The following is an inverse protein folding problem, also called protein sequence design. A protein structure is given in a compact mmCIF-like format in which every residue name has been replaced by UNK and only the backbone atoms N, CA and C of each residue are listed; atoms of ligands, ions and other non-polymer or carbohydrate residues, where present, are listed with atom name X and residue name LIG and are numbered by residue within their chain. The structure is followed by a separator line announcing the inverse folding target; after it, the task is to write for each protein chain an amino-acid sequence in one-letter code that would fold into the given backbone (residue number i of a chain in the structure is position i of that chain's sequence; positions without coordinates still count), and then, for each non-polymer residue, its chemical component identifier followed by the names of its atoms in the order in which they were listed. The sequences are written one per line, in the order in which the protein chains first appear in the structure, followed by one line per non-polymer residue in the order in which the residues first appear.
data_IF_237929745893
#
_entry.id   IF_237929745893
#
_cell.length_a   1.000
_cell.length_b   1.000
_cell.length_c   1.000
_cell.angle_alpha   90.00
_cell.angle_beta   90.00
_cell.angle_gamma   90.00
#
_symmetry.space_group_name_H-M   'P 1'
#
loop_
_entity.id
_entity.type
_entity.pdbx_description
1 polymer ?
#
# COMPACT_ATOMS: atom_id res chain seq x y z
N UNK A 1 -49.94 0.62 86.19
CA UNK A 1 -49.25 -0.29 86.05
C UNK A 1 -48.30 0.39 84.91
N UNK A 2 -46.72 0.50 84.68
CA UNK A 2 -45.82 0.46 86.04
C UNK A 2 -44.46 1.61 85.56
N UNK A 3 -44.61 3.06 85.88
CA UNK A 3 -43.57 3.58 85.80
C UNK A 3 -42.39 3.87 85.14
N UNK A 4 -42.00 4.60 84.10
CA UNK A 4 -41.25 5.69 84.36
C UNK A 4 -39.44 5.06 84.60
N UNK A 5 -38.20 5.86 84.47
CA UNK A 5 -37.96 6.67 83.37
C UNK A 5 -36.37 6.45 83.54
N UNK A 6 -35.84 6.96 82.35
CA UNK A 6 -34.33 7.81 82.78
C UNK A 6 -33.03 7.34 82.05
N UNK A 7 -32.41 8.09 81.28
CA UNK A 7 -31.36 8.59 80.58
C UNK A 7 -29.62 8.29 81.18
N UNK A 8 -29.35 8.23 80.09
CA UNK A 8 -27.64 8.78 79.99
C UNK A 8 -27.04 9.15 78.71
N UNK A 9 -26.35 9.91 78.63
CA UNK A 9 -25.67 10.91 78.15
C UNK A 9 -23.74 10.58 77.87
N UNK A 10 -23.49 10.40 76.65
CA UNK A 10 -21.78 10.40 75.71
C UNK A 10 -20.75 10.10 76.75
N UNK A 11 -20.01 9.94 75.60
CA UNK A 11 -18.79 10.36 75.85
C UNK A 11 -17.71 9.27 74.57
N UNK A 12 -17.10 9.70 73.91
CA UNK A 12 -15.29 9.95 73.32
C UNK A 12 -14.07 8.91 73.15
N UNK A 13 -13.86 8.82 72.06
CA UNK A 13 -12.97 8.04 71.55
C UNK A 13 -11.48 7.87 72.28
N UNK A 14 -10.66 7.63 71.56
CA UNK A 14 -9.11 7.68 71.14
C UNK A 14 -8.17 6.47 69.74
N UNK A 15 -7.38 7.75 69.37
CA UNK A 15 -6.76 7.11 68.21
C UNK A 15 -5.78 6.18 68.43
N UNK A 16 -5.28 5.24 67.28
CA UNK A 16 -4.20 4.54 67.79
C UNK A 16 -3.97 3.25 66.81
N UNK A 17 -3.15 3.56 65.26
CA UNK A 17 -2.10 3.13 65.00
C UNK A 17 -1.51 2.03 64.32
N UNK A 18 -1.35 1.77 63.11
CA UNK A 18 -0.44 0.66 62.42
C UNK A 18 -0.31 -0.76 62.41
N UNK A 19 -0.51 -1.43 61.05
CA UNK A 19 0.59 -1.86 60.54
C UNK A 19 0.27 -2.40 58.84
N UNK A 20 0.85 -1.86 57.82
CA UNK A 20 1.07 -2.74 56.77
C UNK A 20 1.64 -3.79 56.77
N UNK A 21 1.16 -4.63 55.32
CA UNK A 21 2.19 -5.55 54.75
C UNK A 21 1.45 -6.92 54.75
N UNK A 22 0.86 -7.33 53.51
CA UNK A 22 1.47 -8.32 52.74
C UNK A 22 0.37 -8.78 51.87
N UNK A 23 0.41 -8.47 50.50
CA UNK A 23 0.03 -8.62 49.39
C UNK A 23 0.84 -9.99 48.36
N UNK A 24 0.55 -10.98 48.26
CA UNK A 24 0.75 -12.09 48.10
C UNK A 24 -0.31 -13.53 48.07
N UNK A 25 -1.16 -14.01 47.12
CA UNK A 25 -1.02 -14.53 46.34
C UNK A 25 -1.54 -15.91 46.34
N UNK A 26 -2.51 -16.44 45.51
CA UNK A 26 -2.66 -17.88 45.42
C UNK A 26 -3.89 -17.57 43.99
N UNK A 27 -2.86 -17.24 42.74
CA UNK A 27 -3.26 -16.97 42.07
C UNK A 27 -4.43 -18.22 41.42
N UNK A 28 -5.78 -17.48 40.46
CA UNK A 28 -6.45 -18.24 39.87
C UNK A 28 -5.82 -18.37 38.37
N UNK A 29 -5.27 -20.00 37.65
CA UNK A 29 -4.80 -19.67 36.37
C UNK A 29 -5.96 -20.02 35.99
N UNK A 30 -7.23 -18.80 35.43
CA UNK A 30 -7.86 -18.48 34.39
C UNK A 30 -6.84 -19.09 32.92
N UNK A 31 -6.79 -20.07 32.21
CA UNK A 31 -6.75 -20.55 31.28
C UNK A 31 -7.76 -20.52 30.76
N UNK A 32 -8.61 -19.50 30.33
CA UNK A 32 -9.64 -19.34 29.60
C UNK A 32 -9.45 -20.10 28.49
N UNK A 33 -9.99 -20.72 27.39
CA UNK A 33 -9.67 -20.99 25.95
C UNK A 33 -9.65 -19.92 25.25
N UNK A 34 -8.13 -19.26 25.26
CA UNK A 34 -7.49 -18.17 24.04
C UNK A 34 -7.99 -18.99 22.39
N UNK A 35 -9.07 -18.07 22.30
CA UNK A 35 -8.97 -19.06 21.05
C UNK A 35 -7.92 -18.86 19.60
N UNK A 36 -8.42 -19.20 18.88
CA UNK A 36 -7.37 -18.99 17.69
C UNK A 36 -6.98 -17.77 17.17
N UNK A 37 -6.06 -17.13 17.08
CA UNK A 37 -5.35 -15.98 16.23
C UNK A 37 -6.22 -16.17 14.58
N UNK A 38 -6.56 -15.59 13.70
CA UNK A 38 -6.56 -16.25 12.57
C UNK A 38 -6.24 -15.24 11.56
N UNK A 39 -4.83 -15.61 11.06
CA UNK A 39 -4.00 -14.55 9.68
C UNK A 39 -4.42 -15.51 8.48
N UNK A 40 -4.56 -14.50 7.40
CA UNK A 40 -5.01 -15.12 6.13
C UNK A 40 -3.58 -14.11 5.07
N UNK A 41 -2.79 -15.09 4.71
CA UNK A 41 -1.88 -14.84 3.62
C UNK A 41 -1.97 -15.22 2.19
N UNK A 42 -1.67 -14.02 1.66
CA UNK A 42 -1.16 -14.91 0.11
C UNK A 42 -0.24 -15.63 -0.22
N UNK A 43 -0.14 -16.47 -1.23
CA UNK A 43 0.18 -17.73 -1.42
C UNK A 43 1.87 -17.38 -1.61
N UNK A 44 2.17 -16.11 -1.99
CA UNK A 44 3.08 -15.82 -1.97
C UNK A 44 3.97 -15.50 -0.43
N UNK A 45 3.58 -14.77 0.49
CA UNK A 45 4.10 -14.66 1.75
C UNK A 45 3.76 -16.13 3.20
N UNK A 46 2.86 -17.15 2.46
CA UNK A 46 2.73 -17.89 3.62
C UNK A 46 4.48 -18.48 3.83
N UNK A 47 5.12 -18.88 2.99
CA UNK A 47 5.97 -19.73 3.34
C UNK A 47 6.83 -18.74 4.29
N UNK A 48 6.99 -17.45 4.30
CA UNK A 48 8.09 -16.65 5.03
C UNK A 48 7.32 -16.20 5.99
N UNK A 49 6.19 -16.26 6.49
CA UNK A 49 5.35 -16.42 7.62
C UNK A 49 5.42 -17.24 8.81
N UNK A 50 5.46 -18.40 8.60
CA UNK A 50 5.49 -19.94 9.10
C UNK A 50 6.74 -19.32 10.19
N UNK A 51 7.80 -19.02 9.89
CA UNK A 51 8.90 -19.45 11.41
C UNK A 51 8.38 -18.26 12.45
N UNK A 52 7.88 -17.40 12.07
CA UNK A 52 7.99 -15.98 12.88
C UNK A 52 6.44 -16.43 13.86
N UNK A 53 5.60 -16.64 12.82
CA UNK A 53 4.04 -17.12 13.61
C UNK A 53 4.40 -18.46 14.80
N UNK A 54 5.04 -19.58 14.19
CA UNK A 54 5.43 -20.56 15.23
C UNK A 54 6.17 -19.55 16.56
N UNK A 55 7.13 -18.97 16.15
CA UNK A 55 7.66 -18.28 17.40
C UNK A 55 6.90 -17.42 18.27
N UNK A 56 6.08 -16.96 17.74
CA UNK A 56 4.45 -15.69 17.95
C UNK A 56 4.01 -16.59 19.07
N UNK A 57 3.53 -17.45 18.13
CA UNK A 57 2.94 -18.90 18.81
C UNK A 57 3.44 -19.19 20.28
N UNK A 58 4.77 -20.02 20.22
CA UNK A 58 5.73 -20.42 21.86
C UNK A 58 5.83 -18.94 22.16
N UNK A 59 5.71 -17.97 22.20
CA UNK A 59 6.07 -16.64 23.39
C UNK A 59 4.91 -15.95 23.78
N UNK A 60 3.90 -15.80 22.99
CA UNK A 60 2.51 -15.62 23.74
C UNK A 60 1.21 -16.55 24.16
N UNK A 61 1.78 -17.59 23.72
CA UNK A 61 0.76 -18.43 24.18
C UNK A 61 -0.83 -18.45 23.18
N UNK A 62 -0.99 -18.14 22.15
CA UNK A 62 -1.86 -17.30 21.16
C UNK A 62 -1.78 -18.38 20.17
N UNK A 63 -2.30 -19.62 19.71
CA UNK A 63 -2.26 -20.26 18.57
C UNK A 63 -3.01 -19.57 16.92
N UNK A 64 -1.54 -19.32 16.25
CA UNK A 64 -1.89 -18.61 14.92
C UNK A 64 -2.56 -19.65 14.28
N UNK A 65 -3.58 -19.52 13.57
CA UNK A 65 -3.81 -20.39 12.02
C UNK A 65 -3.63 -19.69 11.46
N UNK A 66 -2.73 -20.09 10.26
CA UNK A 66 -2.67 -19.47 9.03
C UNK A 66 -3.75 -20.31 7.91
N UNK A 67 -4.57 -19.14 7.59
CA UNK A 67 -5.20 -19.85 5.88
C UNK A 67 -4.36 -19.30 5.00
N UNK A 68 -4.51 -19.81 3.85
CA UNK A 68 -3.53 -19.61 2.76
C UNK A 68 -4.48 -19.00 1.56
N UNK A 69 -3.85 -17.70 0.81
CA UNK A 69 -5.08 -17.45 0.09
C UNK A 69 -5.22 -15.95 -0.65
N UNK A 70 -5.69 -15.34 -1.25
CA UNK A 70 -6.24 -14.14 -1.60
C UNK A 70 -6.74 -13.16 -0.49
N UNK A 71 -6.23 -11.98 0.17
CA UNK A 71 -6.43 -11.64 1.03
C UNK A 71 -7.35 -11.02 0.59
N UNK A 72 -8.38 -10.81 0.33
CA UNK A 72 -9.79 -10.16 -0.13
C UNK A 72 -10.86 -11.79 -1.08
N UNK A 73 -11.93 -12.16 0.11
CA UNK A 73 -11.85 -11.08 1.13
C UNK A 73 -11.59 -11.84 2.19
N UNK A 74 -11.34 -11.71 3.71
CA UNK A 74 -10.42 -11.51 4.59
C UNK A 74 -11.00 -12.77 5.37
N UNK A 75 -12.32 -13.50 5.28
CA UNK A 75 -13.27 -13.91 5.84
C UNK A 75 -13.45 -13.98 7.17
N UNK A 76 -12.90 -15.07 8.32
CA UNK A 76 -12.62 -15.03 9.47
C UNK A 76 -11.23 -14.67 10.38
N UNK A 77 -10.59 -14.06 9.13
CA UNK A 77 -8.96 -13.85 9.53
C UNK A 77 -9.07 -12.35 10.83
N UNK A 78 -8.33 -12.68 11.20
CA UNK A 78 -8.04 -11.17 12.51
C UNK A 78 -6.49 -10.35 12.10
N UNK A 79 -5.80 -10.93 11.01
CA UNK A 79 -5.16 -10.14 10.76
C UNK A 79 -5.08 -10.45 8.90
N UNK A 80 -4.71 -9.58 7.78
CA UNK A 80 -4.59 -10.24 6.53
C UNK A 80 -2.90 -9.41 6.14
N UNK A 81 -2.40 -10.47 5.54
CA UNK A 81 -1.07 -10.41 4.83
C UNK A 81 -1.00 -10.39 2.93
N UNK A 82 -0.70 -9.42 2.30
CA UNK A 82 -0.66 -9.68 0.91
C UNK A 82 0.57 -8.85 0.28
N UNK A 83 -0.08 -8.52 -0.50
CA UNK A 83 1.13 -7.14 -1.68
C UNK A 83 0.36 -6.01 -1.15
N UNK A 84 1.09 -5.51 -1.43
CA UNK A 84 0.55 -4.00 -1.31
C UNK A 84 -0.26 -3.70 -2.23
N UNK A 85 -0.65 -4.04 -3.71
CA UNK A 85 -1.38 -3.87 -4.10
C UNK A 85 -3.18 -5.07 -4.58
N UNK A 86 -2.64 -5.71 -3.80
CA UNK A 86 -3.48 -7.07 -3.07
C UNK A 86 -4.10 -6.41 -1.90
N UNK A 87 -3.28 -5.46 -1.14
CA UNK A 87 -4.23 -4.96 0.01
C UNK A 87 -4.57 -3.43 0.22
N UNK A 88 -4.73 -3.14 -0.63
CA UNK A 88 -4.75 -1.54 -1.56
C UNK A 88 -6.40 -1.02 -0.86
N UNK A 89 -7.16 -2.20 -1.85
CA UNK A 89 -8.88 -2.30 -1.65
C UNK A 89 -9.38 -2.52 0.17
N UNK A 90 -8.54 -3.47 0.40
CA UNK A 90 -8.92 -3.85 1.96
C UNK A 90 -8.91 -2.89 2.90
N UNK A 91 -7.57 -1.33 2.39
CA UNK A 91 -7.48 -0.79 3.37
C UNK A 91 -8.00 0.31 3.18
N UNK A 92 -8.95 0.71 2.06
CA UNK A 92 -9.28 1.91 1.37
C UNK A 92 -10.87 1.33 1.25
N UNK A 93 -11.33 0.26 1.61
CA UNK A 93 -12.47 -0.13 1.54
C UNK A 93 -12.97 0.11 3.12
N UNK A 94 -12.13 -0.10 3.90
CA UNK A 94 -11.84 0.13 5.59
C UNK A 94 -12.24 -1.26 6.16
N UNK A 95 -11.84 -2.43 5.11
CA UNK A 95 -11.84 -3.74 5.53
C UNK A 95 -10.70 -4.12 6.18
N UNK A 96 -9.87 -3.83 6.56
CA UNK A 96 -8.54 -3.43 6.91
C UNK A 96 -8.58 -1.99 7.23
N UNK A 97 -7.72 -2.21 8.49
CA UNK A 97 -7.45 -1.31 9.19
C UNK A 97 -6.05 -0.30 9.01
N UNK A 98 -6.38 0.56 8.01
CA UNK A 98 -5.56 1.34 7.80
C UNK A 98 -4.15 2.13 8.67
N UNK A 99 -4.58 2.23 10.24
CA UNK A 99 -3.87 2.91 10.98
C UNK A 99 -2.73 1.44 11.47
N UNK A 100 -2.89 0.27 11.13
CA UNK A 100 -2.19 -0.79 11.93
C UNK A 100 -1.49 -1.43 10.24
N UNK A 101 -1.42 -0.82 8.97
CA UNK A 101 -0.73 -1.41 8.17
C UNK A 101 0.91 -1.43 8.36
N UNK A 102 1.11 -2.37 7.92
CA UNK A 102 2.76 -2.43 8.07
C UNK A 102 3.60 -3.13 7.21
N UNK A 103 4.65 -2.97 6.51
CA UNK A 103 5.41 -3.03 5.65
C UNK A 103 6.30 -4.37 6.34
N UNK A 104 6.30 -5.69 5.69
CA UNK A 104 7.58 -6.97 6.56
C UNK A 104 8.35 -6.94 5.85
N UNK A 105 8.58 -6.18 4.29
CA UNK A 105 9.49 -6.90 3.27
C UNK A 105 9.66 -6.44 2.03
N UNK A 106 10.32 -6.93 1.37
CA UNK A 106 10.52 -7.54 -0.35
C UNK A 106 10.06 -8.92 -0.59
N UNK A 107 9.79 -9.21 -1.43
CA UNK A 107 9.83 -10.68 -1.65
C UNK A 107 10.01 -10.60 -2.94
N UNK A 108 11.49 -11.00 -3.67
CA UNK A 108 11.52 -11.05 -5.13
C UNK A 108 10.86 -11.92 -5.85
N UNK A 109 11.00 -11.74 -7.18
CA UNK A 109 10.36 -12.80 -8.31
C UNK A 109 12.06 -13.57 -8.63
N UNK A 110 11.69 -14.47 -8.88
CA UNK A 110 12.25 -15.38 -9.72
C UNK A 110 12.16 -16.20 -10.97
N UNK A 111 13.12 -16.43 -11.74
CA UNK A 111 13.18 -17.76 -12.69
C UNK A 111 13.56 -18.65 -12.16
N UNK A 112 12.67 -19.86 -12.12
CA UNK A 112 12.92 -21.64 -12.26
C UNK A 112 13.70 -21.95 -13.63
N UNK A 113 14.64 -22.35 -13.55
CA UNK A 113 15.19 -22.56 -14.73
C UNK A 113 15.98 -24.46 -14.52
N UNK A 114 15.07 -25.49 -15.13
CA UNK A 114 15.70 -26.71 -14.96
C UNK A 114 15.94 -27.68 -15.33
N UNK A 115 17.27 -26.47 -16.62
CA UNK A 115 18.19 -27.36 -17.30
C UNK A 115 19.47 -26.59 -16.30
N UNK A 116 19.76 -27.37 -15.74
CA UNK A 116 21.44 -26.79 -15.03
C UNK A 116 22.69 -26.26 -16.07
N UNK A 117 22.83 -24.71 -16.60
CA UNK A 117 24.02 -24.38 -17.38
C UNK A 117 22.65 -23.97 -19.01
N UNK A 118 21.67 -23.81 -18.43
CA UNK A 118 21.31 -22.82 -19.39
C UNK A 118 21.96 -21.42 -19.83
N UNK A 119 21.76 -21.38 -21.07
CA UNK A 119 22.64 -19.67 -21.38
C UNK A 119 21.89 -18.51 -20.28
N UNK A 120 23.07 -17.74 -20.04
CA UNK A 120 22.20 -15.98 -19.34
C UNK A 120 21.50 -15.46 -20.64
N UNK A 121 20.54 -14.51 -20.20
CA UNK A 121 20.09 -13.41 -20.66
C UNK A 121 18.32 -13.70 -21.34
N UNK A 122 17.30 -12.71 -21.39
CA UNK A 122 16.39 -12.31 -21.43
C UNK A 122 15.05 -13.74 -21.67
N UNK A 123 14.26 -12.94 -21.50
CA UNK A 123 12.50 -14.43 -22.23
C UNK A 123 13.07 -14.84 -23.63
N UNK A 124 13.69 -13.91 -24.39
CA UNK A 124 14.52 -14.04 -25.60
C UNK A 124 15.44 -15.80 -25.90
N UNK A 125 15.92 -16.04 -24.60
CA UNK A 125 16.66 -17.22 -24.53
C UNK A 125 15.91 -18.52 -24.14
N UNK A 126 14.44 -18.18 -24.00
CA UNK A 126 13.52 -19.46 -23.45
C UNK A 126 13.42 -20.56 -24.17
N UNK A 127 13.60 -20.06 -26.05
CA UNK A 127 12.93 -21.26 -27.19
C UNK A 127 11.53 -21.10 -26.97
N UNK A 128 11.31 -22.01 -27.90
CA UNK A 128 9.55 -22.04 -27.65
C UNK A 128 9.25 -23.02 -26.76
N UNK A 129 9.48 -22.88 -25.50
CA UNK A 129 9.09 -23.68 -24.57
C UNK A 129 8.02 -22.85 -23.62
N UNK A 130 7.20 -24.12 -23.07
CA UNK A 130 6.31 -22.79 -22.27
C UNK A 130 6.77 -22.78 -20.59
N UNK A 131 5.85 -21.36 -20.51
CA UNK A 131 6.47 -20.83 -19.40
C UNK A 131 5.34 -20.68 -18.39
N UNK A 132 5.24 -21.67 -17.13
CA UNK A 132 4.25 -21.06 -16.30
C UNK A 132 4.62 -20.25 -15.59
N UNK A 133 3.42 -19.20 -14.78
CA UNK A 133 3.34 -18.40 -14.21
C UNK A 133 2.55 -18.46 -12.88
N UNK A 134 2.69 -18.13 -11.78
CA UNK A 134 2.26 -17.69 -10.56
C UNK A 134 1.02 -17.36 -10.79
N UNK A 135 -0.32 -17.64 -10.75
CA UNK A 135 -1.82 -16.90 -10.64
C UNK A 135 -2.07 -15.98 -9.82
N UNK A 136 -3.21 -15.97 -9.87
CA UNK A 136 -3.76 -14.93 -8.99
C UNK A 136 -3.70 -13.27 -9.11
N UNK A 137 -3.78 -12.37 -7.92
CA UNK A 137 -3.69 -11.18 -7.97
C UNK A 137 -2.39 -10.94 -7.91
N UNK A 138 -1.49 -11.26 -6.86
CA UNK A 138 -0.01 -11.16 -6.60
C UNK A 138 0.61 -11.41 -8.10
N UNK A 139 0.37 -12.31 -8.85
CA UNK A 139 0.84 -12.43 -10.33
C UNK A 139 0.45 -11.78 -11.23
N UNK A 140 -0.08 -10.43 -10.75
CA UNK A 140 -0.72 -9.82 -11.82
C UNK A 140 0.39 -9.04 -12.86
N UNK A 141 1.66 -8.14 -12.07
CA UNK A 141 2.84 -7.99 -12.79
C UNK A 141 3.69 -8.56 -13.19
N UNK A 142 3.72 -10.22 -12.63
CA UNK A 142 4.84 -10.89 -13.41
C UNK A 142 4.11 -11.35 -14.57
N UNK A 143 2.63 -11.23 -14.76
CA UNK A 143 1.62 -12.19 -16.50
C UNK A 143 1.90 -10.60 -17.07
N UNK A 144 1.63 -9.63 -16.81
CA UNK A 144 2.52 -8.04 -17.35
C UNK A 144 3.72 -7.91 -18.22
N UNK A 145 4.52 -8.34 -17.55
CA UNK A 145 6.20 -8.54 -17.83
C UNK A 145 5.99 -9.29 -18.93
N UNK A 146 5.31 -10.66 -18.96
CA UNK A 146 4.82 -11.61 -20.02
C UNK A 146 4.00 -11.38 -21.15
N UNK A 147 3.36 -10.11 -21.55
CA UNK A 147 2.47 -9.78 -22.57
C UNK A 147 3.09 -10.10 -24.07
N UNK A 148 4.28 -9.87 -24.29
CA UNK A 148 4.94 -10.41 -25.23
C UNK A 148 5.37 -11.88 -25.39
N UNK A 149 4.54 -12.80 -24.75
CA UNK A 149 5.20 -15.02 -24.86
C UNK A 149 3.84 -14.64 -25.85
N UNK A 150 3.48 -15.60 -26.55
CA UNK A 150 2.81 -16.07 -27.28
C UNK A 150 1.43 -16.95 -26.12
N UNK A 151 0.27 -16.82 -26.46
CA UNK A 151 -0.54 -17.41 -25.43
C UNK A 151 -0.80 -18.65 -25.34
N UNK A 152 -0.18 -19.56 -26.29
CA UNK A 152 -0.03 -21.14 -26.27
C UNK A 152 1.18 -21.70 -25.32
N UNK A 153 1.89 -20.47 -25.07
CA UNK A 153 3.27 -20.91 -24.28
C UNK A 153 3.07 -20.19 -23.09
N UNK A 154 1.91 -19.43 -22.67
CA UNK A 154 1.99 -19.16 -21.04
C UNK A 154 0.84 -20.20 -20.39
N UNK A 155 1.53 -20.02 -19.51
CA UNK A 155 0.33 -21.62 -18.64
C UNK A 155 0.54 -20.59 -17.19
N UNK A 156 -0.75 -20.18 -16.43
CA UNK A 156 -0.92 -19.78 -15.35
C UNK A 156 -1.29 -20.54 -14.64
N UNK A 157 -0.53 -20.91 -13.37
CA UNK A 157 -0.66 -21.91 -12.11
C UNK A 157 -0.87 -21.11 -10.59
N UNK A 158 -1.92 -21.96 -10.19
CA UNK A 158 -1.49 -21.72 -8.84
C UNK A 158 -1.05 -22.41 -7.84
N UNK A 159 -0.98 -23.44 -8.56
CA UNK A 159 -0.25 -25.18 -8.01
C UNK A 159 1.28 -24.99 -7.82
N UNK A 160 1.90 -24.79 -6.84
CA UNK A 160 3.29 -24.69 -6.02
C UNK A 160 3.82 -26.07 -6.47
N UNK A 161 2.94 -27.20 -6.56
CA UNK A 161 4.26 -28.18 -7.28
C UNK A 161 4.17 -28.26 -8.51
N UNK A 162 3.08 -27.93 -9.72
CA UNK A 162 3.42 -27.59 -11.15
C UNK A 162 4.50 -26.69 -11.66
N UNK A 163 4.20 -25.37 -10.43
CA UNK A 163 5.20 -23.73 -10.69
C UNK A 163 6.71 -24.55 -10.61
N UNK A 164 7.18 -25.68 -9.22
CA UNK A 164 8.39 -25.89 -8.84
C UNK A 164 8.85 -26.59 -10.30
N UNK A 165 7.84 -27.75 -10.57
CA UNK A 165 8.51 -28.75 -11.36
C UNK A 165 7.72 -28.46 -13.27
N UNK A 166 7.94 -27.56 -13.52
CA UNK A 166 8.17 -26.51 -14.83
C UNK A 166 9.29 -26.25 -15.03
N UNK A 167 9.60 -26.53 -16.67
CA UNK A 167 11.31 -26.53 -16.75
C UNK A 167 11.14 -24.82 -16.80
N UNK A 168 10.76 -24.20 -17.04
CA UNK A 168 10.82 -22.87 -17.40
C UNK A 168 9.31 -22.27 -16.19
N UNK A 169 9.83 -21.18 -14.76
CA UNK A 169 8.61 -20.57 -14.42
C UNK A 169 8.98 -19.45 -13.59
N UNK A 170 7.72 -17.93 -13.86
CA UNK A 170 8.06 -16.98 -13.25
C UNK A 170 7.23 -16.70 -11.81
N UNK A 171 7.92 -17.06 -10.65
CA UNK A 171 7.07 -16.82 -9.33
C UNK A 171 8.15 -16.46 -8.48
N UNK A 172 6.90 -16.15 -7.21
CA UNK A 172 8.19 -15.33 -5.71
C UNK A 172 9.39 -16.53 -5.71
N UNK A 173 10.35 -16.11 -4.87
CA UNK A 173 11.55 -16.70 -4.49
C UNK A 173 11.60 -17.41 -3.25
N UNK A 174 10.26 -17.01 -2.26
CA UNK A 174 9.48 -17.88 -1.03
C UNK A 174 8.93 -19.56 -1.62
N UNK A 175 8.23 -19.53 -2.68
CA UNK A 175 7.70 -20.58 -3.37
C UNK A 175 8.66 -21.41 -4.86
N UNK A 176 10.12 -20.91 -5.26
CA UNK A 176 10.78 -21.25 -5.83
C UNK A 176 11.79 -22.90 -5.59
N UNK A 177 11.42 -23.02 -4.11
CA UNK A 177 11.96 -24.62 -3.90
C UNK A 177 13.56 -24.06 -3.42
N UNK A 178 14.03 -25.70 -3.70
CA UNK A 178 15.55 -26.11 -3.89
C UNK A 178 15.54 -26.01 -5.09
N UNK A 179 17.07 -25.17 -5.78
CA UNK A 179 17.43 -25.64 -7.20
C UNK A 179 17.88 -24.12 -7.67
N UNK A 180 18.34 -23.50 -9.13
CA UNK A 180 19.00 -22.81 -9.43
C UNK A 180 17.91 -22.08 -10.46
N UNK A 181 18.29 -20.57 -9.01
CA UNK A 181 17.10 -20.06 -9.88
C UNK A 181 17.68 -18.22 -10.19
N UNK A 182 17.30 -17.77 -10.85
CA UNK A 182 17.98 -16.52 -11.59
C UNK A 182 17.11 -15.34 -11.45
N UNK A 183 17.50 -14.12 -10.87
CA UNK A 183 16.36 -12.55 -10.57
C UNK A 183 15.37 -12.35 -11.71
N UNK A 184 14.32 -12.16 -11.76
CA UNK A 184 13.47 -11.10 -12.65
C UNK A 184 13.57 -9.77 -12.25
N UNK A 185 13.45 -8.96 -13.61
CA UNK A 185 13.04 -7.82 -13.01
C UNK A 185 11.80 -7.39 -12.92
N UNK A 186 10.73 -8.01 -12.31
CA UNK A 186 9.51 -7.79 -12.06
C UNK A 186 9.55 -7.26 -10.60
N UNK A 187 8.70 -6.14 -10.47
CA UNK A 187 8.56 -5.10 -9.61
C UNK A 187 8.61 -6.62 -7.93
N UNK A 188 9.52 -6.92 -7.45
CA UNK A 188 9.74 -7.78 -5.87
C UNK A 188 8.17 -7.21 -5.10
N UNK A 189 7.57 -8.47 -4.74
CA UNK A 189 6.24 -7.89 -3.58
C UNK A 189 6.35 -7.83 -2.67
N UNK A 190 5.47 -6.34 -2.17
CA UNK A 190 5.80 -5.91 -0.96
C UNK A 190 5.09 -6.82 0.21
N UNK A 191 5.40 -7.46 0.78
CA UNK A 191 4.83 -8.00 2.15
C UNK A 191 3.44 -6.97 3.37
N UNK A 192 2.53 -6.53 2.84
CA UNK A 192 1.54 -5.46 4.00
C UNK A 192 1.02 -6.30 4.57
N UNK A 193 0.99 -6.26 5.95
CA UNK A 193 -0.07 -6.49 7.02
C UNK A 193 -0.78 -5.73 7.47
N UNK A 194 -2.15 -6.09 7.92
CA UNK A 194 -2.88 -5.13 8.28
C UNK A 194 -4.03 -6.00 9.14
N UNK A 195 -4.74 -5.29 10.14
CA UNK A 195 -5.57 -5.72 11.34
C UNK A 195 -6.97 -5.91 10.67
N UNK A 196 -7.66 -6.69 10.72
CA UNK A 196 -8.95 -6.39 9.64
C UNK A 196 -10.18 -6.08 10.61
N UNK A 197 -10.86 -5.19 9.85
CA UNK A 197 -12.00 -3.94 10.71
C UNK A 197 -12.61 -4.56 11.30
N UNK A 198 -13.24 -4.82 12.69
CA UNK A 198 -14.05 -5.58 13.41
C UNK A 198 -13.68 -6.92 14.05
N UNK A 199 -12.30 -7.23 13.85
CA UNK A 199 -11.49 -8.88 14.02
C UNK A 199 -12.14 -8.99 15.53
N UNK A 200 -12.72 -10.19 15.91
CA UNK A 200 -12.85 -11.32 17.18
C UNK A 200 -12.10 -10.35 17.85
N UNK A 201 -10.61 -10.87 17.58
CA UNK A 201 -9.06 -10.46 18.38
C UNK A 201 -8.03 -9.85 18.21
N UNK A 202 -9.06 -8.39 17.73
CA UNK A 202 -8.12 -7.23 17.67
C UNK A 202 -6.84 -6.82 18.54
N UNK A 203 -6.77 -6.99 19.84
CA UNK A 203 -5.94 -7.04 20.87
C UNK A 203 -4.94 -7.77 20.45
N UNK A 204 -5.19 -8.93 20.70
CA UNK A 204 -4.19 -9.98 20.16
C UNK A 204 -3.39 -9.73 18.54
N UNK A 205 -4.45 -9.74 17.94
CA UNK A 205 -3.99 -9.31 16.16
C UNK A 205 -2.96 -8.03 16.26
N UNK A 206 -3.29 -7.32 16.95
CA UNK A 206 -2.15 -5.84 17.14
C UNK A 206 -0.46 -6.22 18.05
N UNK A 207 -0.94 -7.41 18.89
CA UNK A 207 0.13 -7.88 19.38
C UNK A 207 0.92 -8.73 18.70
N UNK A 208 0.34 -9.34 17.45
CA UNK A 208 1.08 -9.86 16.52
C UNK A 208 1.64 -9.07 15.32
N UNK A 209 0.72 -8.15 15.13
CA UNK A 209 1.65 -6.99 13.86
C UNK A 209 2.91 -6.54 14.84
N UNK A 210 2.77 -5.80 15.91
CA UNK A 210 4.17 -5.71 16.68
C UNK A 210 5.49 -6.26 17.09
N UNK A 211 4.71 -7.68 16.96
CA UNK A 211 5.97 -8.87 17.27
C UNK A 211 6.54 -8.90 16.04
N UNK A 212 5.82 -8.55 14.18
CA UNK A 212 6.17 -9.21 13.36
C UNK A 212 7.53 -7.90 13.24
N UNK A 213 7.13 -6.71 13.36
CA UNK A 213 7.52 -5.45 13.51
C UNK A 213 8.59 -4.96 14.29
N UNK A 214 8.68 -6.14 15.46
CA UNK A 214 9.77 -6.22 16.41
C UNK A 214 10.93 -6.80 15.66
N UNK A 215 12.58 -6.85 16.18
CA UNK A 215 14.01 -6.98 16.40
C UNK A 215 13.41 -8.80 16.14
N UNK A 216 12.85 -9.40 16.82
CA UNK A 216 12.85 -10.91 16.95
C UNK A 216 11.86 -11.25 15.68
N UNK A 217 10.84 -10.73 15.38
CA UNK A 217 9.96 -10.78 14.13
C UNK A 217 10.55 -10.35 12.69
N UNK A 218 11.51 -9.13 12.59
CA UNK A 218 11.99 -8.78 11.46
C UNK A 218 13.09 -9.98 11.54
N UNK A 219 14.07 -10.50 11.87
CA UNK A 219 15.11 -11.48 12.21
C UNK A 219 14.53 -12.84 11.55
N UNK A 220 13.52 -13.23 11.92
CA UNK A 220 12.91 -14.31 11.23
C UNK A 220 12.59 -14.16 9.77
N UNK A 221 11.64 -13.34 9.58
CA UNK A 221 10.80 -13.01 7.69
C UNK A 221 12.67 -12.36 7.28
N UNK A 222 13.68 -11.94 7.77
CA UNK A 222 14.96 -12.12 7.19
C UNK A 222 15.20 -12.90 6.55
N UNK A 223 15.30 -14.10 6.89
CA UNK A 223 15.43 -14.97 5.91
C UNK A 223 14.84 -15.69 4.51
N UNK A 224 13.51 -14.94 4.54
CA UNK A 224 13.32 -14.92 3.47
C UNK A 224 12.18 -13.80 3.02
N UNK A 225 12.52 -12.52 3.68
CA UNK A 225 11.78 -10.96 2.88
C UNK A 225 12.91 -10.59 2.95
N UNK A 226 13.36 -9.60 2.29
CA UNK A 226 14.34 -8.46 2.11
C UNK A 226 14.23 -7.46 2.39
N UNK A 227 14.94 -5.99 2.88
CA UNK A 227 14.75 -5.32 3.76
C UNK A 227 13.94 -3.71 2.30
N UNK A 228 13.62 -2.94 2.98
CA UNK A 228 13.02 -2.34 2.19
C UNK A 228 14.42 -0.66 2.53
N UNK A 229 15.10 -0.14 1.15
CA UNK A 229 16.02 0.72 1.55
C UNK A 229 15.09 2.21 1.34
N UNK A 230 16.06 3.22 2.05
CA UNK A 230 14.91 4.53 2.82
C UNK A 230 16.72 5.70 2.85
N UNK A 231 16.80 6.70 2.15
CA UNK A 231 17.51 7.77 2.09
C UNK A 231 17.31 9.26 1.96
N UNK A 232 17.94 10.04 2.31
CA UNK A 232 17.71 11.44 2.36
C UNK A 232 19.03 12.67 1.79
N UNK A 233 18.34 13.89 1.32
CA UNK A 233 19.23 15.27 1.06
C UNK A 233 18.40 16.75 0.50
N UNK A 234 18.84 17.33 0.70
CA UNK A 234 18.43 19.30 0.04
C UNK A 234 18.41 19.99 -1.04
N UNK A 235 17.46 20.62 -1.60
CA UNK A 235 17.69 22.00 -1.69
C UNK A 235 18.42 22.75 -2.48
N UNK A 236 17.56 23.35 -4.03
CA UNK A 236 17.95 24.84 -4.81
C UNK A 236 17.21 24.62 -5.68
N UNK A 237 16.99 25.93 -6.43
CA UNK A 237 15.93 27.12 -6.98
C UNK A 237 17.00 26.46 -8.66
N UNK A 238 15.63 26.27 -9.19
CA UNK A 238 15.87 26.29 -10.84
C UNK A 238 14.38 26.16 -11.83
N UNK A 239 15.27 26.64 -13.10
CA UNK A 239 13.60 26.77 -14.35
C UNK A 239 12.47 25.60 -13.90
N UNK A 240 11.16 26.14 -14.29
CA UNK A 240 10.29 25.43 -13.65
C UNK A 240 10.23 24.20 -14.47
N UNK A 241 10.27 23.45 -13.54
CA UNK A 241 10.42 21.82 -13.59
C UNK A 241 9.38 20.71 -13.42
N UNK A 242 8.67 20.41 -15.09
CA UNK A 242 7.17 19.76 -15.04
C UNK A 242 7.96 18.76 -15.41
N UNK A 243 6.76 17.58 -15.03
CA UNK A 243 6.97 16.13 -15.44
C UNK A 243 7.46 16.04 -17.19
N UNK A 244 8.13 14.85 -17.52
CA UNK A 244 8.94 14.62 -18.38
C UNK A 244 8.63 13.56 -19.03
N UNK A 245 7.88 12.50 -18.27
CA UNK A 245 7.31 11.42 -18.68
C UNK A 245 6.61 10.43 -17.89
N UNK A 246 5.52 9.87 -18.45
CA UNK A 246 4.63 8.86 -17.80
C UNK A 246 5.54 7.80 -17.15
N UNK A 247 4.94 6.97 -16.38
CA UNK A 247 5.62 5.84 -15.59
C UNK A 247 4.28 4.81 -15.64
N UNK A 248 3.35 5.36 -15.15
CA UNK A 248 2.18 4.23 -14.61
C UNK A 248 1.14 5.17 -15.01
N UNK A 249 0.09 4.70 -15.48
CA UNK A 249 -1.57 5.40 -15.50
C UNK A 249 -2.22 4.05 -15.24
N UNK A 250 -4.07 4.41 -14.38
CA UNK A 250 -4.79 3.57 -14.70
C UNK A 250 -6.22 4.34 -14.77
N UNK A 251 -7.08 3.87 -15.68
CA UNK A 251 -8.26 4.61 -15.02
C UNK A 251 -9.95 3.36 -15.26
N UNK A 252 -10.68 3.12 -14.53
CA UNK A 252 -11.39 2.65 -14.55
C UNK A 252 -12.30 2.58 -15.98
N UNK A 253 -12.72 1.41 -16.06
CA UNK A 253 -13.58 0.51 -17.15
C UNK A 253 -14.82 1.71 -17.28
N UNK A 254 -15.46 2.27 -16.44
CA UNK A 254 -16.89 2.90 -16.34
C UNK A 254 -16.71 4.77 -16.46
N UNK A 255 -15.66 5.04 -16.65
CA UNK A 255 -15.02 6.25 -16.88
C UNK A 255 -15.65 6.41 -18.33
N UNK A 256 -16.29 7.52 -18.82
CA UNK A 256 -16.39 7.78 -20.07
C UNK A 256 -15.30 7.89 -21.12
N UNK A 257 -15.00 6.67 -22.01
CA UNK A 257 -13.80 6.36 -22.22
C UNK A 257 -13.67 7.63 -23.55
N UNK A 258 -13.61 8.63 -23.22
CA UNK A 258 -13.72 9.22 -25.13
C UNK A 258 -11.72 9.41 -25.33
N UNK A 259 -11.78 8.75 -26.49
CA UNK A 259 -10.21 8.56 -26.73
C UNK A 259 -9.08 9.41 -26.84
N UNK A 260 -9.35 10.89 -26.08
CA UNK A 260 -8.40 11.90 -26.07
C UNK A 260 -8.42 12.35 -25.05
N UNK A 261 -9.02 12.33 -24.37
CA UNK A 261 -8.86 12.76 -22.42
C UNK A 261 -7.88 11.69 -21.89
N UNK A 262 -7.95 10.62 -22.11
CA UNK A 262 -7.49 9.20 -21.06
C UNK A 262 -5.68 9.39 -21.77
N UNK A 263 -5.67 10.17 -22.44
CA UNK A 263 -3.76 10.39 -22.85
C UNK A 263 -3.26 10.50 -22.10
N UNK A 264 -2.70 9.30 -21.26
CA UNK A 264 -1.77 10.37 -20.04
C UNK A 264 -0.27 11.25 -20.53
N UNK A 265 0.11 11.04 -21.83
CA UNK A 265 0.82 11.70 -22.64
C UNK A 265 0.58 13.26 -22.50
N UNK A 266 -0.88 13.68 -21.90
CA UNK A 266 -1.11 14.99 -21.52
C UNK A 266 -1.09 15.98 -20.68
N UNK A 267 -0.15 14.80 -19.37
CA UNK A 267 -0.10 15.54 -17.89
C UNK A 267 1.52 16.42 -18.00
N UNK A 268 1.95 16.20 -19.09
CA UNK A 268 3.60 16.09 -19.46
C UNK A 268 3.98 17.61 -19.82
N UNK A 269 4.77 18.18 -19.23
CA UNK A 269 5.64 19.72 -19.67
C UNK A 269 4.88 20.85 -18.85
N UNK A 270 4.94 21.81 -19.43
CA UNK A 270 3.96 23.16 -18.81
C UNK A 270 2.33 23.01 -19.29
N UNK A 271 1.77 23.71 -18.46
CA UNK A 271 0.21 23.99 -18.77
C UNK A 271 -0.69 24.01 -20.11
N UNK A 272 -0.94 23.24 -20.76
CA UNK A 272 -1.15 24.07 -21.80
C UNK A 272 -2.85 23.57 -22.31
N UNK A 273 -3.42 23.27 -21.46
CA UNK A 273 -4.97 22.64 -21.88
C UNK A 273 -5.63 24.00 -22.65
N UNK A 274 -6.44 23.73 -23.35
CA UNK A 274 -7.30 24.26 -24.24
C UNK A 274 -8.58 24.33 -24.04
N UNK A 275 -9.46 24.78 -24.01
CA UNK A 275 -10.92 24.79 -24.27
C UNK A 275 -11.67 25.12 -25.23
N UNK A 276 -12.35 24.39 -26.22
CA UNK A 276 -12.62 24.49 -27.61
C UNK A 276 -13.90 24.74 -27.89
N UNK A 277 -14.32 25.76 -26.35
CA UNK A 277 -15.51 26.70 -26.71
C UNK A 277 -17.12 25.72 -27.04
N UNK A 278 -16.66 24.24 -26.69
CA UNK A 278 -18.31 23.38 -26.25
C UNK A 278 -18.02 22.62 -24.91
N UNK A 279 -18.86 22.47 -24.29
CA UNK A 279 -19.41 21.62 -23.10
C UNK A 279 -18.34 20.71 -23.10
N UNK A 280 -17.54 20.53 -22.06
CA UNK A 280 -16.57 18.81 -21.87
C UNK A 280 -15.82 19.09 -22.74
N UNK A 281 -15.61 19.44 -23.44
CA UNK A 281 -14.68 20.02 -24.74
C UNK A 281 -12.88 20.45 -24.72
N UNK A 282 -11.82 19.90 -24.35
CA UNK A 282 -10.96 20.55 -23.70
C UNK A 282 -9.40 19.69 -24.79
N UNK A 283 -8.29 19.93 -25.06
CA UNK A 283 -7.04 19.21 -25.20
C UNK A 283 -5.85 19.74 -24.18
N UNK A 284 -5.14 19.20 -24.24
CA UNK A 284 -3.78 18.99 -22.98
C UNK A 284 -4.19 19.21 -22.11
N UNK A 285 -5.19 17.80 -21.49
CA UNK A 285 -5.71 17.55 -20.53
C UNK A 285 -5.57 15.91 -20.36
N UNK A 286 -5.39 15.45 -19.22
CA UNK A 286 -5.78 13.65 -18.58
C UNK A 286 -6.98 13.59 -17.45
N UNK A 287 -8.13 13.43 -18.01
CA UNK A 287 -9.35 13.02 -17.31
C UNK A 287 -9.09 11.84 -16.49
N UNK A 288 -8.44 12.17 -14.67
CA UNK A 288 -8.28 10.70 -14.14
C UNK A 288 -9.59 9.72 -14.13
N UNK A 289 -10.94 9.88 -14.29
CA UNK A 289 -11.72 9.09 -14.05
C UNK A 289 -11.77 9.51 -12.95
N UNK A 290 -13.32 8.47 -12.27
CA UNK A 290 -13.07 8.30 -10.77
C UNK A 290 -12.41 7.38 -10.45
N UNK A 291 -11.25 7.48 -9.36
CA UNK A 291 -10.34 6.94 -8.61
C UNK A 291 -8.91 6.37 -9.71
N UNK A 292 -9.13 6.86 -10.62
CA UNK A 292 -7.91 6.80 -11.78
C UNK A 292 -6.93 7.79 -11.30
N UNK A 293 -5.56 7.22 -12.06
CA UNK A 293 -4.57 7.92 -11.38
C UNK A 293 -3.17 7.73 -12.56
N UNK A 294 -2.67 8.81 -12.11
CA UNK A 294 -1.36 9.21 -13.61
C UNK A 294 0.05 8.92 -12.81
N UNK A 295 1.07 8.47 -12.68
CA UNK A 295 2.22 8.79 -12.01
C UNK A 295 2.95 8.97 -12.89
N UNK A 296 3.99 10.00 -12.75
CA UNK A 296 5.23 10.42 -13.76
C UNK A 296 6.43 10.88 -13.49
N UNK A 297 7.36 11.34 -13.96
CA UNK A 297 8.82 10.97 -13.80
C UNK A 297 9.00 12.58 -13.80
N UNK A 298 9.23 13.83 -12.99
CA UNK A 298 9.67 14.22 -13.36
C UNK A 298 10.87 14.50 -13.67
N UNK A 299 11.81 13.63 -13.67
CA UNK A 299 13.38 13.86 -14.20
C UNK A 299 14.39 14.76 -13.25
N UNK A 300 14.13 15.89 -12.68
CA UNK A 300 14.38 16.68 -11.91
C UNK A 300 13.79 16.03 -10.90
N UNK A 301 14.67 16.61 -9.29
CA UNK A 301 14.10 16.67 -8.03
C UNK A 301 13.81 17.33 -7.34
N UNK A 302 12.15 16.87 -6.59
CA UNK A 302 11.69 18.29 -5.63
C UNK A 302 12.18 17.77 -4.45
N UNK A 303 12.30 18.58 -3.66
CA UNK A 303 13.21 18.11 -2.47
C UNK A 303 12.12 19.31 -1.53
N UNK A 304 12.12 18.65 0.06
CA UNK A 304 10.95 19.69 0.80
C UNK A 304 11.99 20.91 1.37
N UNK A 305 11.28 22.04 0.76
CA UNK A 305 11.73 23.64 0.79
C UNK A 305 10.70 24.60 1.54
N UNK A 306 11.40 25.88 1.42
CA UNK A 306 10.08 26.62 2.50
C UNK A 306 8.73 26.77 1.60
N UNK A 307 7.47 26.40 1.86
CA UNK A 307 6.31 26.62 1.70
C UNK A 307 6.36 25.31 0.78
N UNK A 308 5.55 24.76 -0.16
CA UNK A 308 4.75 24.08 -1.51
C UNK A 308 5.80 23.62 -2.12
N UNK A 309 5.94 22.12 -2.18
CA UNK A 309 7.01 21.98 -3.44
C UNK A 309 6.63 21.20 -4.59
N UNK A 310 4.85 21.07 -4.52
CA UNK A 310 5.03 20.29 -6.08
C UNK A 310 3.96 20.97 -5.88
N UNK A 311 3.03 21.50 -7.51
CA UNK A 311 1.84 21.68 -7.64
C UNK A 311 1.60 20.90 -9.04
N UNK A 312 -0.02 20.58 -8.76
CA UNK A 312 -0.42 19.75 -9.73
C UNK A 312 -1.93 20.94 -10.14
N UNK A 313 -1.60 21.26 -11.84
CA UNK A 313 -2.55 21.81 -12.25
C UNK A 313 -3.94 21.37 -12.88
N UNK A 314 -4.76 21.43 -13.07
CA UNK A 314 -6.05 21.01 -12.75
C UNK A 314 -7.01 22.11 -13.83
N UNK A 315 -8.13 21.23 -14.53
CA UNK A 315 -8.80 22.38 -15.54
C UNK A 315 -10.72 21.20 -15.29
N UNK A 316 -11.30 22.52 -15.83
CA UNK A 316 -13.04 22.05 -15.85
C UNK A 316 -13.90 21.70 -14.28
N UNK A 317 -12.87 22.14 -13.70
CA UNK A 317 -13.87 21.75 -12.03
C UNK A 317 -13.13 22.05 -10.62
N UNK A 318 -13.67 21.98 -9.66
CA UNK A 318 -12.74 21.82 -8.30
C UNK A 318 -12.90 20.21 -8.24
N UNK A 319 -12.00 19.84 -8.39
CA UNK A 319 -11.48 18.11 -7.74
C UNK A 319 -10.90 17.93 -6.88
N UNK A 320 -10.95 17.55 -6.18
CA UNK A 320 -9.93 16.88 -4.54
C UNK A 320 -9.30 15.98 -5.50
N UNK A 321 -7.54 16.30 -5.67
CA UNK A 321 -6.94 15.28 -5.72
C UNK A 321 -5.57 14.43 -4.54
N UNK A 322 -5.59 13.52 -4.78
CA UNK A 322 -4.53 12.76 -3.70
C UNK A 322 -2.99 12.86 -4.48
N UNK A 323 -1.92 13.27 -3.82
CA UNK A 323 -1.00 13.20 -4.15
C UNK A 323 0.03 12.24 -3.53
N UNK A 324 0.85 11.57 -3.99
CA UNK A 324 1.33 10.46 -3.22
C UNK A 324 3.06 11.00 -4.61
N UNK A 325 4.03 11.02 -3.79
CA UNK A 325 6.05 11.26 -3.98
C UNK A 325 6.74 9.98 -3.84
N UNK A 326 7.92 10.10 -4.53
CA UNK A 326 8.56 8.78 -4.36
C UNK A 326 9.94 9.13 -5.08
N UNK A 327 10.93 8.39 -4.27
CA UNK A 327 11.95 9.02 -4.88
C UNK A 327 12.44 7.87 -6.51
N UNK A 328 11.79 6.72 -6.09
CA UNK A 328 11.66 6.01 -7.45
C UNK A 328 10.07 5.75 -8.57
N UNK A 329 10.82 5.32 -9.46
CA UNK A 329 9.42 5.17 -10.35
C UNK A 329 8.39 3.83 -9.18
N UNK A 330 8.60 2.85 -8.80
CA UNK A 330 8.27 1.82 -8.15
C UNK A 330 7.34 2.37 -6.63
N UNK A 331 7.90 3.95 -6.17
CA UNK A 331 7.54 4.00 -5.13
C UNK A 331 9.00 3.73 -4.04
N UNK A 332 8.41 3.68 -2.97
CA UNK A 332 7.35 3.77 -1.94
C UNK A 332 6.60 5.16 -2.22
N UNK A 333 5.38 5.31 -2.77
CA UNK A 333 4.61 6.38 -3.07
C UNK A 333 3.98 6.64 -1.27
N UNK A 334 4.44 7.83 -0.78
CA UNK A 334 4.65 8.41 0.31
C UNK A 334 3.16 9.43 0.16
N UNK A 335 2.14 9.41 1.05
CA UNK A 335 1.12 10.05 0.94
C UNK A 335 1.67 11.45 0.86
N UNK A 336 1.07 12.84 0.58
CA UNK A 336 1.97 13.89 0.43
C UNK A 336 0.51 15.21 0.96
N UNK A 337 -0.62 14.58 0.02
CA UNK A 337 -1.56 15.61 0.40
C UNK A 337 -3.35 14.24 0.06
N UNK A 338 -3.87 14.14 0.80
CA UNK A 338 -4.87 13.43 0.48
C UNK A 338 -6.38 14.56 0.13
N UNK A 339 -6.97 14.13 -0.78
CA UNK A 339 -8.29 14.89 -1.61
C UNK A 339 -8.11 16.36 -1.06
N UNK A 340 -6.50 16.62 -1.52
CA UNK A 340 -6.55 18.28 -1.81
C UNK A 340 -7.33 19.11 -2.99
N UNK A 341 -8.40 20.46 -2.53
CA UNK A 341 -9.07 20.93 -3.39
C UNK A 341 -7.75 21.49 -4.36
N UNK A 342 -8.42 21.17 -5.63
CA UNK A 342 -7.32 22.76 -6.83
C UNK A 342 -8.67 23.18 -7.17
N UNK A 343 -8.72 24.72 -6.33
CA UNK A 343 -9.39 25.53 -6.53
C UNK A 343 -8.82 26.72 -7.11
N UNK A 344 -7.41 26.94 -6.70
CA UNK A 344 -6.53 28.34 -6.67
C UNK A 344 -6.46 28.30 -8.31
N UNK A 345 -7.13 29.56 -8.61
CA UNK A 345 -7.33 29.94 -9.77
C UNK A 345 -5.81 30.41 -10.11
N UNK A 346 -5.08 30.03 -11.57
CA UNK A 346 -3.82 30.58 -12.18
C UNK A 346 -3.59 32.12 -12.21
N UNK A 347 -3.16 32.92 -12.30
CA UNK A 347 -3.11 34.62 -12.93
C UNK A 347 -2.57 34.30 -14.13
N UNK A 348 -2.89 34.71 -15.33
CA UNK A 348 -2.38 35.20 -16.56
C UNK A 348 -2.45 33.84 -17.47
N UNK A 349 -2.95 32.84 -16.93
CA UNK A 349 -3.91 31.56 -17.89
C UNK A 349 -5.36 31.82 -17.96
N UNK A 350 -5.71 31.68 -19.27
CA UNK A 350 -7.34 31.65 -19.82
C UNK A 350 -8.54 31.29 -19.80
N UNK A 351 -7.30 29.88 -19.00
CA UNK A 351 -8.36 28.86 -19.25
C UNK A 351 -8.96 28.00 -18.27
N UNK A 352 -9.97 28.34 -17.34
CA UNK A 352 -10.55 27.99 -16.10
C UNK A 352 -9.22 26.98 -15.67
N UNK A 353 -7.92 27.03 -15.67
CA UNK A 353 -6.85 26.61 -14.96
C UNK A 353 -6.75 26.83 -13.58
N UNK A 354 -7.01 25.65 -12.70
CA UNK A 354 -7.10 26.09 -11.15
C UNK A 354 -5.69 25.17 -10.88
N UNK A 355 -4.85 25.31 -9.66
CA UNK A 355 -4.22 24.55 -9.05
C UNK A 355 -4.30 23.85 -7.57
N UNK A 356 -3.24 23.22 -6.86
CA UNK A 356 -3.36 22.58 -5.72
C UNK A 356 -1.61 22.55 -5.33
N UNK A 357 -1.90 22.87 -4.25
CA UNK A 357 -0.14 23.01 -3.93
C UNK A 357 0.25 21.50 -3.05
N UNK A 358 1.21 21.18 -3.12
CA UNK A 358 1.56 19.93 -1.64
C UNK A 358 3.24 20.30 -1.35
N UNK A 359 2.96 20.26 -0.02
CA UNK A 359 4.19 20.27 0.59
C UNK A 359 4.53 18.74 0.96
N UNK A 360 5.96 18.14 0.97
CA UNK A 360 6.97 17.34 1.27
C UNK A 360 7.10 17.22 2.61
N UNK A 361 6.97 18.66 3.14
CA UNK A 361 7.00 18.24 4.86
C UNK A 361 6.01 17.65 5.55
N UNK A 362 6.79 16.97 6.94
CA UNK A 362 6.35 16.28 7.59
C UNK A 362 5.88 14.90 7.07
N UNK A 363 5.92 14.58 5.59
CA UNK A 363 5.92 12.95 5.08
C UNK A 363 6.45 12.06 5.27
N UNK A 364 7.71 12.80 5.46
CA UNK A 364 8.87 12.15 6.00
C UNK A 364 9.90 10.97 4.66
N UNK A 365 9.43 11.82 3.57
CA UNK A 365 10.69 12.19 2.50
C UNK A 365 11.20 13.82 2.79
N UNK A 366 12.52 14.01 2.06
CA UNK A 366 12.66 14.98 1.79
C UNK A 366 13.05 15.37 0.11
N UNK A 367 12.79 14.25 -1.01
CA UNK A 367 13.02 14.75 -2.04
C UNK A 367 11.87 13.36 -3.00
N UNK A 368 11.63 13.90 -3.87
CA UNK A 368 10.56 12.78 -4.87
C UNK A 368 10.96 13.43 -6.22
N UNK A 369 11.37 12.11 -7.04
CA UNK A 369 11.24 12.51 -8.17
C UNK A 369 10.32 12.16 -9.08
N UNK A 370 9.61 11.48 -8.52
CA UNK A 370 8.11 10.59 -9.36
C UNK A 370 6.74 10.43 -8.13
N UNK A 371 6.01 11.15 -8.76
CA UNK A 371 5.00 11.93 -8.19
C UNK A 371 3.46 10.82 -8.81
N UNK A 372 2.74 10.29 -8.04
CA UNK A 372 1.47 9.32 -8.45
C UNK A 372 0.29 10.79 -7.76
N UNK A 373 -0.51 11.39 -9.21
CA UNK A 373 -1.73 11.78 -8.79
C UNK A 373 -3.03 11.23 -9.12
N UNK A 374 -3.69 10.98 -7.49
CA UNK A 374 -4.89 10.18 -7.86
C UNK A 374 -6.36 11.00 -7.48
N UNK A 375 -7.12 10.57 -8.63
CA UNK A 375 -8.52 11.20 -8.47
C UNK A 375 -8.60 11.24 -6.83
N UNK A 376 -9.42 12.30 -6.24
CA UNK A 376 -10.14 12.19 -4.91
C UNK A 376 -11.12 12.00 -4.33
N UNK A 377 -12.30 12.01 -5.63
CA UNK A 377 -13.67 11.24 -5.46
C UNK A 377 -13.38 9.90 -4.74
N UNK A 378 -14.45 9.29 -4.01
CA UNK A 378 -14.37 8.53 -3.36
C UNK A 378 -15.47 7.45 -4.17
N UNK A 379 -16.24 7.74 -4.95
CA UNK A 379 -18.02 7.51 -5.44
C UNK A 379 -17.44 6.46 -6.42
N UNK A 380 -17.62 4.79 -6.02
CA UNK A 380 -17.72 4.08 -7.02
C UNK A 380 -18.58 4.11 -7.71
N UNK A 381 -18.20 3.77 -8.86
CA UNK A 381 -19.23 3.67 -10.16
C UNK A 381 -20.19 2.38 -10.24
N UNK A 382 -20.82 3.03 -8.83
CA UNK A 382 -22.51 2.54 -8.94
C UNK A 382 -23.46 3.08 -9.61
N UNK A 383 -24.27 2.88 -11.02
CA UNK A 383 -25.20 2.84 -11.37
C UNK A 383 -25.26 4.64 -11.92
N UNK A 384 -25.23 4.42 -12.85
CA UNK A 384 -25.84 5.45 -14.01
C UNK A 384 -26.32 7.02 -13.30
N UNK A 385 -25.20 7.73 -12.59
CA UNK A 385 -25.44 9.30 -12.44
C UNK A 385 -24.36 9.99 -11.75
N UNK A 386 -23.57 10.16 -12.06
CA UNK A 386 -22.26 10.91 -11.27
C UNK A 386 -22.28 12.57 -11.96
N UNK A 387 -22.00 13.42 -10.85
CA UNK A 387 -21.73 14.95 -11.34
C UNK A 387 -20.75 15.09 -11.71
N UNK A 388 -19.53 14.70 -11.64
CA UNK A 388 -18.35 14.95 -12.81
C UNK A 388 -17.88 13.32 -13.14
N UNK A 389 -16.71 13.29 -14.15
CA UNK A 389 -15.38 12.63 -14.75
C UNK A 389 -14.29 12.61 -13.81
N UNK A 390 -13.84 13.10 -12.89
CA UNK A 390 -12.91 12.91 -11.87
C UNK A 390 -11.88 13.92 -12.32
N UNK A 391 -10.71 13.80 -11.18
CA UNK A 391 -9.82 14.92 -12.02
C UNK A 391 -9.34 14.88 -12.94
N UNK A 392 -9.36 16.57 -14.02
CA UNK A 392 -8.74 16.70 -15.14
C UNK A 392 -7.05 17.43 -15.11
N UNK A 393 -6.75 16.26 -15.30
CA UNK A 393 -4.81 16.87 -14.47
C UNK A 393 -4.41 17.83 -16.13
N UNK A 394 -3.76 19.03 -16.33
CA UNK A 394 -3.30 19.59 -17.16
C UNK A 394 -1.79 19.08 -16.79
N UNK A 395 -1.20 19.47 -15.88
CA UNK A 395 0.51 19.65 -15.53
C UNK A 395 1.12 19.08 -14.23
N UNK A 396 2.20 18.66 -13.91
CA UNK A 396 2.71 18.97 -12.43
C UNK A 396 3.94 19.41 -12.47
N UNK A 397 3.94 20.27 -11.47
CA UNK A 397 5.68 21.26 -11.47
C UNK A 397 5.97 21.21 -10.23
N UNK A 398 7.38 21.05 -10.79
CA UNK A 398 8.44 21.01 -9.11
C UNK A 398 8.50 22.64 -8.84
N UNK A 399 7.95 22.83 -7.65
CA UNK A 399 8.34 24.27 -7.22
C UNK A 399 9.62 24.44 -6.42
N UNK A 400 9.92 23.46 -5.48
CA UNK A 400 11.21 23.40 -4.72
C UNK A 400 12.28 22.24 -5.39
N UNK A 401 13.26 22.84 -6.19
CA UNK A 401 13.78 21.82 -6.99
C UNK A 401 15.06 21.51 -5.96
N UNK A 402 15.80 20.29 -6.58
CA UNK A 402 17.58 20.10 -5.98
C UNK A 402 18.19 20.98 -6.94
N UNK A 403 19.07 21.85 -6.17
CA UNK A 403 19.98 22.34 -7.17
C UNK A 403 20.99 21.89 -8.51
#
# INVERSE_FOLDING_TARGET
MTTSPSTARRLWSPLGVALLLAILGSGTKAGADRGALHLRASEAFAPCLRPALDAFTRESGWTVVLDVGEPDPPREADVVVGDDSEMTRLLEAGVADLQTSVDLGSLPWVWVVVPPGSPPGSLSALAPDRVVVLGGRAGRGARESLQGLAADRLRVSRDGGELRRARYALLPRSLAGTGEHRRSDVRPLIATAALVAGAPHAAAARRLLAFLQGDRGRSLLSTCLDAIETGASKGGSAQASYARSVVDWWLPDCSLTHDGYNDPGQVLGAPDAVFLGVKDSYRGIMSLGQGGYVTVDLVDTAVDGPGPDIRVYQVTGTEPVTLYAASSPQGPFVLVGLRMDCGTRTPGLENYEHHCDFDLRGTGISEARYVKVEDGEIYPCLAGGTITEGADIDAIEILNKKP
#
